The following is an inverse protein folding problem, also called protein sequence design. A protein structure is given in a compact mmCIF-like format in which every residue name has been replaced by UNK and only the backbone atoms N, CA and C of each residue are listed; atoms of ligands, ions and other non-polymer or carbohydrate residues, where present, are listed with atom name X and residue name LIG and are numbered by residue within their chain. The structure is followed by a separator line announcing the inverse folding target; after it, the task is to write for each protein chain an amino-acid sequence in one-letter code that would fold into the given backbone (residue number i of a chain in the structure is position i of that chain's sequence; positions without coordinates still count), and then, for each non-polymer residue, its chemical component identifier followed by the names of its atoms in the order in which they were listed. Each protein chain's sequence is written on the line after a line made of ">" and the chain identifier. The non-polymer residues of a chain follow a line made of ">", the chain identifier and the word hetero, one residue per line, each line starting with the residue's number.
data_IF_070452640969
#
_entry.id   IF_070452640969
#
_cell.length_a   1.000
_cell.length_b   1.000
_cell.length_c   1.000
_cell.angle_alpha   90.00
_cell.angle_beta   90.00
_cell.angle_gamma   90.00
#
_symmetry.space_group_name_H-M   'P 1'
#
loop_
_entity.id
_entity.type
_entity.pdbx_description
1 polymer ?
#
# COMPACT_ATOMS: atom_id res chain seq x y z
N UNK A 1 12.68 13.48 -17.01
CA UNK A 1 11.16 13.82 -16.33
C UNK A 1 10.57 12.55 -15.62
N UNK A 2 9.82 13.19 -14.13
CA UNK A 2 9.23 12.23 -13.55
C UNK A 2 7.67 12.76 -13.21
N UNK A 3 7.01 11.76 -14.42
CA UNK A 3 5.76 11.41 -14.24
C UNK A 3 4.85 11.01 -12.88
N UNK A 4 3.67 11.27 -13.02
CA UNK A 4 3.31 10.38 -12.05
C UNK A 4 1.85 10.02 -12.80
N UNK A 5 1.22 8.60 -12.05
CA UNK A 5 -0.04 8.51 -12.90
C UNK A 5 -1.24 8.10 -12.12
N UNK A 6 -2.16 9.02 -11.35
CA UNK A 6 -3.15 8.22 -10.49
C UNK A 6 -4.57 6.99 -11.99
N UNK A 7 -4.39 6.43 -11.24
CA UNK A 7 -5.31 5.33 -11.60
C UNK A 7 -6.51 5.30 -10.49
N UNK A 8 -7.98 5.10 -10.71
CA UNK A 8 -9.11 4.98 -9.73
C UNK A 8 -9.90 3.53 -10.58
N UNK A 9 -10.87 3.26 -9.55
CA UNK A 9 -11.28 1.77 -9.88
C UNK A 9 -12.39 1.95 -11.07
N UNK A 10 -12.57 2.96 -11.80
CA UNK A 10 -12.98 2.46 -13.02
C UNK A 10 -12.09 2.69 -14.60
N UNK A 11 -10.66 1.84 -14.23
CA UNK A 11 -9.94 2.12 -15.58
C UNK A 11 -9.08 0.32 -15.50
N UNK A 12 -9.59 -0.54 -16.26
CA UNK A 12 -8.99 -1.99 -15.80
C UNK A 12 -7.34 -1.52 -16.42
N UNK A 13 -6.55 -1.89 -16.30
CA UNK A 13 -5.04 -1.71 -15.99
C UNK A 13 -4.04 -2.66 -16.41
N UNK A 14 -4.57 -3.57 -16.96
CA UNK A 14 -3.50 -4.87 -16.98
C UNK A 14 -2.27 -4.59 -16.61
N UNK A 15 -1.59 -3.01 -17.72
CA UNK A 15 0.29 -2.94 -17.09
C UNK A 15 0.67 -2.78 -15.76
N UNK A 16 -0.52 -2.17 -14.90
CA UNK A 16 -0.10 -2.17 -13.49
C UNK A 16 -0.02 -3.23 -12.30
N UNK A 17 -1.07 -4.18 -12.76
CA UNK A 17 -0.73 -5.49 -12.70
C UNK A 17 0.33 -6.25 -13.11
N UNK A 18 0.64 -5.89 -14.06
CA UNK A 18 1.76 -6.33 -14.88
C UNK A 18 2.98 -6.18 -14.16
N UNK A 19 2.84 -4.56 -14.09
CA UNK A 19 4.25 -3.96 -13.20
C UNK A 19 4.11 -4.49 -11.78
N UNK A 20 3.11 -4.90 -10.99
CA UNK A 20 3.20 -4.99 -10.30
C UNK A 20 3.74 -6.50 -9.64
N UNK A 21 2.94 -7.19 -10.64
CA UNK A 21 3.48 -8.68 -10.51
C UNK A 21 4.81 -8.90 -10.73
N UNK A 22 5.33 -8.19 -11.43
CA UNK A 22 6.45 -8.57 -12.24
C UNK A 22 7.78 -7.90 -10.90
N UNK A 23 7.08 -6.86 -10.05
CA UNK A 23 8.09 -6.70 -9.31
C UNK A 23 7.81 -7.05 -7.58
N UNK A 24 6.54 -7.97 -7.62
CA UNK A 24 6.18 -8.62 -6.40
C UNK A 24 6.65 -10.01 -6.53
N UNK A 25 6.84 -10.77 -8.09
CA UNK A 25 6.46 -11.98 -7.87
C UNK A 25 5.67 -12.71 -7.37
N UNK A 26 4.71 -12.27 -7.73
CA UNK A 26 3.27 -12.60 -7.14
C UNK A 26 2.14 -13.15 -8.47
N UNK A 27 1.18 -13.96 -8.65
CA UNK A 27 0.06 -14.16 -9.33
C UNK A 27 -0.72 -13.13 -9.74
N UNK A 28 -1.03 -12.82 -10.94
CA UNK A 28 -2.35 -11.97 -10.94
C UNK A 28 -3.26 -12.31 -10.41
N UNK A 29 -3.83 -13.50 -9.54
CA UNK A 29 -5.01 -13.91 -9.05
C UNK A 29 -4.64 -13.59 -7.87
N UNK A 30 -3.08 -12.94 -7.12
CA UNK A 30 -3.24 -12.73 -6.22
C UNK A 30 -3.32 -11.26 -6.32
N UNK A 31 -3.28 -10.56 -7.35
CA UNK A 31 -3.54 -9.31 -7.09
C UNK A 31 -4.84 -8.68 -8.00
N UNK A 32 -6.20 -10.11 -7.50
CA UNK A 32 -7.34 -9.34 -8.09
C UNK A 32 -8.18 -9.06 -6.71
N UNK A 33 -7.09 -8.41 -5.75
CA UNK A 33 -7.47 -7.47 -4.90
C UNK A 33 -7.59 -6.24 -5.21
N UNK A 34 -6.92 -5.83 -6.59
CA UNK A 34 -6.41 -4.49 -7.94
C UNK A 34 -8.05 -4.07 -7.44
N UNK A 35 -8.91 -5.03 -7.83
CA UNK A 35 -10.84 -4.59 -7.99
C UNK A 35 -11.23 -3.55 -6.97
N UNK A 36 -10.18 -3.65 -6.14
CA UNK A 36 -10.92 -2.59 -4.92
C UNK A 36 -9.98 -1.75 -3.79
N UNK A 37 -8.58 -2.16 -4.96
CA UNK A 37 -8.05 -0.95 -4.82
C UNK A 37 -8.79 0.85 -4.91
N UNK A 38 -8.33 1.42 -3.94
CA UNK A 38 -9.00 3.04 -4.20
C UNK A 38 -8.49 3.71 -4.68
N UNK A 39 -7.30 4.02 -5.24
CA UNK A 39 -6.10 4.21 -5.92
C UNK A 39 -4.34 3.71 -6.15
N UNK A 40 -4.19 3.66 -6.70
CA UNK A 40 -2.85 3.29 -7.40
C UNK A 40 -2.07 4.35 -8.28
N UNK A 41 -0.62 4.93 -7.47
CA UNK A 41 -0.10 5.55 -7.77
C UNK A 41 1.66 4.82 -8.38
N UNK A 42 1.60 5.72 -9.50
CA UNK A 42 3.24 5.04 -10.29
C UNK A 42 3.83 5.97 -10.59
N UNK A 43 5.02 6.05 -10.33
CA UNK A 43 6.27 7.03 -10.79
C UNK A 43 6.75 6.40 -12.62
N UNK A 44 6.92 7.33 -12.77
CA UNK A 44 7.27 6.94 -14.54
C UNK A 44 8.63 7.83 -14.69
N UNK A 45 9.69 7.18 -14.94
CA UNK A 45 10.87 7.71 -15.27
C UNK A 45 10.81 7.45 -17.24
N UNK A 46 11.35 8.49 -18.17
CA UNK A 46 11.87 7.92 -19.75
C UNK A 46 10.50 6.84 -19.93
N UNK A 47 9.19 7.34 -19.75
CA UNK A 47 8.46 6.55 -20.33
C UNK A 47 8.48 5.18 -19.54
N UNK A 48 9.43 4.73 -18.63
CA UNK A 48 9.12 3.45 -18.14
C UNK A 48 8.76 3.64 -16.54
N UNK A 49 7.57 2.72 -15.96
CA UNK A 49 7.15 2.27 -14.56
C UNK A 49 8.80 1.98 -13.86
N UNK A 50 8.64 2.81 -13.05
CA UNK A 50 9.72 2.23 -12.13
C UNK A 50 9.27 1.65 -10.32
N UNK A 51 7.69 2.37 -10.39
CA UNK A 51 7.65 1.95 -9.09
C UNK A 51 5.96 2.47 -8.46
N UNK A 52 5.49 1.78 -7.64
CA UNK A 52 4.15 1.84 -7.97
C UNK A 52 3.68 1.67 -6.35
N UNK A 53 2.51 2.04 -5.85
CA UNK A 53 2.04 2.42 -4.18
C UNK A 53 0.45 2.19 -4.30
N UNK A 54 -0.08 1.35 -3.65
CA UNK A 54 -1.33 0.75 -3.99
C UNK A 54 -1.93 1.77 -2.64
N UNK A 55 -3.22 2.20 -2.18
CA UNK A 55 -3.90 2.75 -1.13
C UNK A 55 -5.39 2.40 -1.27
N UNK A 56 -6.09 1.38 -0.86
CA UNK A 56 -6.85 1.26 -0.01
C UNK A 56 -7.72 1.91 0.89
N UNK A 57 -9.20 2.62 1.00
CA UNK A 57 -9.69 3.13 1.99
C UNK A 57 -10.05 1.92 2.98
N UNK A 58 -10.48 2.00 4.19
CA UNK A 58 -10.87 1.37 5.08
C UNK A 58 -12.11 0.80 5.09
N UNK A 59 -13.11 1.42 4.34
CA UNK A 59 -14.27 0.65 3.97
C UNK A 59 -14.45 -0.57 2.85
N UNK A 60 -13.81 -0.16 1.85
CA UNK A 60 -13.10 -1.01 0.60
C UNK A 60 -12.26 -2.29 0.86
N UNK A 61 -11.26 -1.76 2.15
CA UNK A 61 -10.57 -3.34 2.61
C UNK A 61 -11.80 -3.89 3.64
N UNK A 62 -12.22 -3.66 4.56
CA UNK A 62 -12.95 -3.98 4.62
C UNK A 62 -14.35 -5.02 4.08
N UNK A 63 -14.83 -4.53 3.49
CA UNK A 63 -16.18 -5.05 2.90
C UNK A 63 -15.26 -6.42 1.68
N UNK A 64 -14.01 -6.05 1.47
CA UNK A 64 -13.32 -7.26 0.54
C UNK A 64 -12.63 -8.60 1.82
N UNK A 65 -12.67 -7.77 2.71
CA UNK A 65 -12.51 -8.95 3.47
C UNK A 65 -13.34 -9.99 3.93
N UNK A 66 -14.50 -9.16 4.09
CA UNK A 66 -16.32 -9.79 4.05
C UNK A 66 -16.41 -10.78 3.05
N UNK A 67 -16.17 -10.11 1.83
CA UNK A 67 -16.56 -11.22 0.80
C UNK A 67 -15.35 -12.03 0.30
N UNK A 68 -13.75 -12.07 1.16
CA UNK A 68 -13.39 -13.53 1.07
C UNK A 68 -13.76 -14.25 2.49
N UNK A 69 -14.50 -14.00 3.30
CA UNK A 69 -15.04 -14.70 4.08
C UNK A 69 -13.68 -14.60 5.25
N UNK A 70 -12.87 -13.63 5.36
CA UNK A 70 -12.23 -13.63 6.46
C UNK A 70 -12.87 -12.98 7.75
N UNK A 71 -12.26 -13.40 8.70
CA UNK A 71 -12.62 -12.85 10.30
C UNK A 71 -11.94 -11.41 10.41
N UNK A 72 -12.43 -10.82 10.76
CA UNK A 72 -11.40 -9.75 10.70
C UNK A 72 -10.49 -9.75 11.72
N UNK A 73 -10.82 -10.51 12.51
CA UNK A 73 -9.79 -10.98 14.18
C UNK A 73 -8.45 -11.23 13.43
N UNK A 74 -8.58 -11.67 11.89
CA UNK A 74 -7.25 -12.32 11.61
C UNK A 74 -6.44 -10.69 10.63
N UNK A 75 -7.53 -10.08 10.43
CA UNK A 75 -6.37 -8.30 10.51
C UNK A 75 -5.82 -8.03 11.13
N UNK A 76 -5.35 -8.68 12.54
CA UNK A 76 -4.33 -8.37 13.16
C UNK A 76 -4.24 -6.65 13.30
N UNK A 77 -5.01 -5.57 13.73
CA UNK A 77 -5.03 -4.24 14.37
C UNK A 77 -5.56 -3.48 12.63
N UNK A 78 -6.17 -4.52 11.50
CA UNK A 78 -6.92 -3.49 11.19
C UNK A 78 -8.04 -2.84 11.64
N UNK A 79 -8.61 -3.88 12.76
CA UNK A 79 -9.77 -3.49 13.06
C UNK A 79 -9.98 -2.45 14.19
N UNK A 80 -8.39 -1.87 14.92
CA UNK A 80 -7.96 -0.88 15.60
C UNK A 80 -8.76 0.58 14.95
N UNK A 81 -8.82 0.27 13.52
CA UNK A 81 -9.18 1.23 12.36
C UNK A 81 -10.27 1.68 11.75
N UNK A 82 -11.07 0.93 12.68
CA UNK A 82 -12.77 0.57 11.71
C UNK A 82 -13.49 1.67 11.83
N UNK A 83 -13.39 2.50 13.02
CA UNK A 83 -14.50 3.21 12.97
C UNK A 83 -13.98 4.73 12.13
N UNK A 84 -12.66 4.84 11.60
CA UNK A 84 -11.87 6.05 11.10
C UNK A 84 -11.79 6.57 9.47
N UNK A 85 -11.86 7.54 9.18
CA UNK A 85 -11.18 7.87 7.93
C UNK A 85 -9.89 7.14 7.78
N UNK A 86 -9.53 5.59 7.54
CA UNK A 86 -8.10 5.55 7.10
C UNK A 86 -7.51 4.96 6.10
N UNK A 87 -6.81 5.48 5.37
CA UNK A 87 -5.90 4.63 4.50
C UNK A 87 -4.81 3.54 4.91
N UNK A 88 -5.46 2.40 4.33
CA UNK A 88 -4.13 1.06 4.11
C UNK A 88 -3.55 1.23 2.78
N UNK A 89 -2.24 1.12 3.10
CA UNK A 89 -1.18 1.69 2.06
C UNK A 89 -0.66 -0.19 2.06
N UNK A 90 -1.30 -0.88 0.74
CA UNK A 90 -1.55 -2.48 0.48
C UNK A 90 -0.13 -2.84 0.23
N UNK A 91 0.61 -2.49 -0.86
CA UNK A 91 1.37 -2.70 -1.63
C UNK A 91 2.09 -1.38 -2.04
N UNK A 92 4.17 -1.92 -1.91
CA UNK A 92 4.58 -0.63 -2.73
C UNK A 92 5.63 -1.59 -3.17
N UNK A 93 6.26 -0.76 -3.90
CA UNK A 93 7.27 -1.82 -5.16
C UNK A 93 8.35 -0.53 -5.57
N UNK A 94 9.12 -1.38 -6.01
CA UNK A 94 10.21 0.05 -7.21
C UNK A 94 11.17 -1.25 -7.43
N UNK A 95 10.81 -1.21 -9.06
CA UNK A 95 11.88 -2.00 -10.24
C UNK A 95 13.14 -2.13 -9.33
N UNK A 96 13.67 -3.43 -9.49
CA UNK A 96 15.35 -3.14 -9.05
C UNK A 96 16.34 -2.30 -9.48
N UNK A 97 16.34 -1.86 -10.73
CA UNK A 97 17.34 -0.90 -11.44
C UNK A 97 16.98 0.22 -10.67
N UNK A 98 16.00 0.94 -10.55
CA UNK A 98 15.96 1.61 -9.83
C UNK A 98 16.14 1.60 -8.04
N UNK A 99 16.31 1.15 -7.65
CA UNK A 99 16.23 0.96 -6.09
C UNK A 99 17.06 1.50 -5.40
N UNK A 100 17.88 1.83 -4.19
CA UNK A 100 18.16 2.92 -3.83
C UNK A 100 18.34 4.12 -3.76
N UNK A 101 17.41 4.53 -5.08
CA UNK A 101 17.49 6.42 -5.42
C UNK A 101 16.56 7.16 -5.16
N UNK A 102 15.78 6.43 -3.64
CA UNK A 102 14.79 7.32 -2.60
C UNK A 102 13.08 7.24 -3.58
N UNK A 103 12.97 6.34 -4.36
CA UNK A 103 11.61 5.77 -5.33
C UNK A 103 10.62 5.96 -4.18
N UNK A 104 10.89 4.39 -3.30
CA UNK A 104 9.88 4.19 -2.44
C UNK A 104 9.78 5.46 -1.60
N UNK A 105 10.76 6.14 -1.18
CA UNK A 105 10.48 7.45 -0.22
C UNK A 105 9.66 8.22 -0.56
N UNK A 106 9.76 8.55 -1.91
CA UNK A 106 8.69 9.84 -2.98
C UNK A 106 7.35 8.86 -3.14
N UNK A 107 7.31 7.45 -3.21
CA UNK A 107 5.98 7.15 -3.64
C UNK A 107 5.20 7.59 -2.56
N UNK A 108 5.83 7.33 -1.08
CA UNK A 108 5.24 7.58 0.30
C UNK A 108 5.01 8.72 0.32
N UNK A 109 5.61 9.77 0.18
CA UNK A 109 5.42 11.45 -0.03
C UNK A 109 4.36 11.38 -0.77
N UNK A 110 4.03 11.03 -1.85
CA UNK A 110 2.61 11.28 -2.78
C UNK A 110 1.47 10.64 -2.17
N UNK A 111 2.24 9.29 -1.19
CA UNK A 111 0.59 8.63 -1.05
C UNK A 111 -0.17 9.36 0.35
N UNK A 112 0.76 10.11 1.16
CA UNK A 112 0.54 10.71 2.63
C UNK A 112 -0.12 12.13 2.22
N UNK A 113 0.28 12.85 0.50
CA UNK A 113 -0.37 13.59 0.18
C UNK A 113 -1.55 13.74 -0.32
N UNK A 114 -1.95 12.65 -1.63
CA UNK A 114 -3.02 12.20 -1.90
C UNK A 114 -4.48 12.19 -0.58
N UNK A 115 -3.82 11.44 -0.38
CA UNK A 115 -4.52 10.52 1.17
C UNK A 115 -5.02 11.96 2.14
N UNK A 116 -4.37 13.05 2.23
CA UNK A 116 -4.48 14.27 3.05
C UNK A 116 -6.09 15.16 2.15
N UNK A 117 -5.51 15.23 0.46
CA UNK A 117 -6.55 15.62 -0.45
C UNK A 117 -7.86 14.88 0.37
N UNK A 118 -7.76 13.45 -0.34
CA UNK A 118 -9.16 12.49 -0.23
C UNK A 118 -9.55 12.77 1.68
N UNK A 119 -8.93 13.50 2.58
CA UNK A 119 -9.33 13.73 3.47
C UNK A 119 -9.69 12.25 4.79
N UNK A 120 -8.30 11.59 4.47
CA UNK A 120 -7.95 10.63 5.34
C UNK A 120 -7.83 10.93 6.54
N UNK A 121 -7.66 10.95 7.94
CA UNK A 121 -7.36 10.87 8.95
C UNK A 121 -5.87 10.30 9.63
N UNK A 122 -5.29 9.46 8.70
CA UNK A 122 -4.32 8.63 8.73
C UNK A 122 -4.53 7.68 7.54
N UNK A 123 -2.75 7.16 7.81
CA UNK A 123 -2.60 6.21 6.59
C UNK A 123 -1.73 4.85 7.57
N UNK A 124 -2.05 3.59 7.43
CA UNK A 124 -1.03 2.76 8.23
C UNK A 124 -1.28 1.72 6.91
N UNK A 125 -0.04 0.61 7.71
CA UNK A 125 0.35 -0.11 6.67
C UNK A 125 0.86 -1.67 7.90
N UNK A 126 1.16 -2.62 7.20
CA UNK A 126 1.82 -4.12 7.58
C UNK A 126 3.39 -3.98 6.98
N UNK A 127 4.23 -4.05 7.75
CA UNK A 127 5.64 -4.12 7.06
C UNK A 127 5.96 -5.60 7.72
N UNK A 128 6.27 -6.17 6.53
CA UNK A 128 6.88 -7.60 6.59
C UNK A 128 8.33 -8.12 6.78
N UNK A 129 8.55 -7.13 6.05
CA UNK A 129 10.49 -6.72 6.35
C UNK A 129 11.15 -5.74 7.14
N UNK A 130 12.43 -5.76 7.24
CA UNK A 130 13.21 -4.95 8.08
C UNK A 130 13.47 -3.57 6.57
N UNK A 131 13.58 -3.99 5.34
CA UNK A 131 13.45 -2.90 4.63
C UNK A 131 11.88 -1.66 4.59
N UNK A 132 11.63 -2.38 4.21
CA UNK A 132 10.07 -1.66 4.35
C UNK A 132 9.31 -0.88 5.81
N UNK A 133 9.85 -1.80 7.00
CA UNK A 133 9.98 -1.09 8.14
C UNK A 133 10.28 0.13 8.27
N UNK A 134 11.88 0.51 7.53
CA UNK A 134 12.74 1.09 7.54
C UNK A 134 12.63 2.60 7.14
N UNK A 135 11.83 2.00 5.61
CA UNK A 135 11.34 3.31 4.80
C UNK A 135 10.30 3.63 5.87
N UNK A 136 9.50 2.93 6.32
CA UNK A 136 8.13 3.45 6.76
C UNK A 136 8.46 4.58 8.28
N UNK A 137 9.23 3.84 9.00
CA UNK A 137 9.84 4.68 10.36
C UNK A 137 10.80 5.95 9.72
N UNK A 138 11.20 5.62 8.93
CA UNK A 138 12.24 7.65 8.07
C UNK A 138 10.81 8.44 7.93
N UNK A 139 9.67 8.01 7.24
CA UNK A 139 8.77 8.95 7.17
C UNK A 139 8.04 9.73 8.08
N UNK A 140 8.32 8.69 9.53
CA UNK A 140 7.85 9.11 10.49
C UNK A 140 6.60 8.51 10.55
N UNK A 141 6.18 7.46 10.08
CA UNK A 141 5.23 6.17 10.77
C UNK A 141 6.01 5.53 12.26
N UNK A 142 4.55 5.61 13.07
CA UNK A 142 4.65 5.05 14.82
C UNK A 142 4.60 3.36 14.01
N UNK A 143 4.96 2.48 14.84
CA UNK A 143 5.05 1.53 15.07
C UNK A 143 4.02 1.29 16.12
N UNK A 144 2.83 0.59 15.96
CA UNK A 144 1.58 0.76 16.94
C UNK A 144 1.82 -1.47 17.37
N UNK A 145 1.86 -1.97 16.92
CA UNK A 145 2.08 -3.45 17.13
C UNK A 145 3.00 -4.13 16.37
N UNK A 146 3.11 -5.23 17.17
CA UNK A 146 4.41 -6.31 16.59
C UNK A 146 3.57 -6.90 16.87
N UNK A 147 3.37 -8.16 15.73
CA UNK A 147 2.75 -9.88 16.12
C UNK A 147 3.14 -10.53 14.46
N UNK A 148 3.21 -11.93 14.97
CA UNK A 148 3.40 -13.28 14.27
C UNK A 148 2.33 -13.17 12.90
N UNK A 149 2.60 -13.25 11.90
CA UNK A 149 1.56 -13.59 10.98
C UNK A 149 1.12 -15.16 10.88
N UNK A 150 -0.11 -16.43 10.20
CA UNK A 150 0.23 -17.32 10.47
C UNK A 150 1.24 -18.34 9.57
N UNK A 151 2.19 -17.43 8.80
CA UNK A 151 3.30 -18.52 8.36
C UNK A 151 4.64 -17.81 9.81
N UNK A 152 4.28 -17.76 10.64
CA UNK A 152 5.06 -17.30 11.55
C UNK A 152 6.41 -15.73 11.18
N UNK A 153 5.55 -15.27 10.38
CA UNK A 153 7.04 -13.98 9.68
C UNK A 153 6.49 -12.94 10.91
N UNK A 154 7.27 -12.05 11.13
CA UNK A 154 7.39 -10.73 12.05
C UNK A 154 7.02 -9.95 11.01
N UNK A 155 5.48 -9.29 11.64
CA UNK A 155 4.88 -8.12 10.95
C UNK A 155 4.81 -6.91 12.22
N UNK A 156 5.23 -6.31 11.58
CA UNK A 156 4.68 -4.66 12.32
C UNK A 156 3.69 -3.91 11.80
N UNK A 157 2.49 -3.49 12.61
CA UNK A 157 1.83 -2.29 11.89
C UNK A 157 2.45 -0.94 12.38
N UNK A 158 2.29 -0.36 11.27
CA UNK A 158 2.50 1.43 11.53
C UNK A 158 1.69 1.88 11.00
N UNK A 159 1.38 3.40 11.53
CA UNK A 159 0.47 4.02 11.40
C UNK A 159 1.44 5.24 11.11
N UNK A 160 0.51 6.74 10.37
CA UNK A 160 0.81 7.62 10.32
C UNK A 160 -0.56 8.92 10.30
N UNK A 161 -0.82 9.78 10.86
CA UNK A 161 -1.23 10.78 10.92
C UNK A 161 -1.67 11.73 10.08
N UNK A 162 -2.42 12.33 9.61
CA UNK A 162 -2.02 13.18 8.37
C UNK A 162 -2.83 14.43 9.35
N UNK A 163 -1.66 15.21 9.52
CA UNK A 163 -2.43 16.48 10.39
C UNK A 163 -2.84 17.68 9.24
#
# INVERSE_FOLDING_TARGET
>A
MINISFYNKRYNNDNIIDTMSRSFGVTKNELNLVNNITLVISLIINKEKVGAICIISNNDLYDYMIRLGKNIEELNGIYLFRATKGAYIYNMAVDKRYRGHGIAQKLLDISLYVSKIKKFEYCYSHCENQISHHIFKKKGFNNEKHFKNSLNKEISLMSYWLK
#
